data_IF_196745047725
#
_entry.id   IF_196745047725
#
_cell.length_a   1.000
_cell.length_b   1.000
_cell.length_c   1.000
_cell.angle_alpha   90.00
_cell.angle_beta   90.00
_cell.angle_gamma   90.00
#
_symmetry.space_group_name_H-M   'P 1'
#
loop_
_entity.id
_entity.type
_entity.pdbx_description
1 polymer ?
#
# COMPACT_ATOMS: atom_id res chain seq x y z
N UNK A 1 -4.27 16.62 -11.74
CA UNK A 1 -4.56 17.67 -11.14
C UNK A 1 -3.08 17.35 -10.26
N UNK A 2 -2.63 18.35 -9.93
CA UNK A 2 -1.07 18.29 -8.95
C UNK A 2 -1.47 19.05 -7.82
N UNK A 3 -1.29 18.10 -6.70
CA UNK A 3 -1.22 19.16 -5.33
C UNK A 3 -0.75 19.73 -5.24
N UNK A 4 -0.59 21.10 -4.72
CA UNK A 4 0.49 21.54 -3.64
C UNK A 4 0.78 21.18 -2.09
N UNK A 5 2.00 21.00 -2.19
CA UNK A 5 2.37 20.60 -0.50
C UNK A 5 1.79 20.79 0.29
N UNK A 6 0.97 22.38 0.37
CA UNK A 6 -0.04 22.59 1.67
C UNK A 6 -1.47 22.02 1.56
N UNK A 7 -1.56 22.01 0.24
CA UNK A 7 -3.02 20.81 0.24
C UNK A 7 -2.24 19.63 0.55
N UNK A 8 -1.26 19.01 0.39
CA UNK A 8 -1.04 17.40 0.86
C UNK A 8 -0.51 17.55 2.05
N UNK A 9 -0.22 18.61 3.22
CA UNK A 9 -0.43 18.46 4.56
C UNK A 9 -1.61 18.62 4.88
N UNK A 10 -2.76 19.46 4.30
CA UNK A 10 -3.93 19.16 4.96
C UNK A 10 -4.77 18.19 5.06
N UNK A 11 -4.67 17.88 3.58
CA UNK A 11 -5.33 16.21 3.55
C UNK A 11 -4.72 15.33 4.60
N UNK A 12 -3.55 15.24 4.67
CA UNK A 12 -2.74 13.88 5.89
C UNK A 12 -3.51 14.35 7.11
N UNK A 13 -2.72 15.58 7.40
CA UNK A 13 -3.63 16.18 8.88
C UNK A 13 -4.97 15.73 9.28
N UNK A 14 -5.27 16.04 8.45
CA UNK A 14 -7.64 15.44 8.15
C UNK A 14 -7.75 13.74 8.43
N UNK A 15 -7.13 13.21 7.79
CA UNK A 15 -7.06 11.66 7.85
C UNK A 15 -6.35 11.27 8.91
N UNK A 16 -5.53 11.61 9.56
CA UNK A 16 -4.88 11.61 11.01
C UNK A 16 -5.39 12.14 12.27
N UNK A 17 -6.49 12.62 11.58
CA UNK A 17 -7.10 13.77 13.17
C UNK A 17 -8.14 12.31 13.90
N UNK A 18 -7.71 11.10 14.43
CA UNK A 18 -8.14 10.69 15.03
C UNK A 18 -7.01 9.36 15.61
N UNK A 19 -7.52 8.70 17.08
CA UNK A 19 -6.35 7.97 17.35
C UNK A 19 -6.14 6.60 16.68
N UNK A 20 -6.91 6.34 15.35
CA UNK A 20 -6.33 5.45 14.88
C UNK A 20 -5.80 5.67 13.54
N UNK A 21 -5.90 7.44 13.02
CA UNK A 21 -5.50 7.94 11.51
C UNK A 21 -4.16 7.63 10.78
N UNK A 22 -3.01 7.89 11.57
CA UNK A 22 -1.95 7.41 11.76
C UNK A 22 -1.58 6.24 11.37
N UNK A 23 -1.99 5.30 11.78
CA UNK A 23 -2.22 3.54 11.46
C UNK A 23 -2.78 3.64 9.90
N UNK A 24 -4.23 3.93 9.77
CA UNK A 24 -4.69 3.82 8.92
C UNK A 24 -3.99 4.44 7.50
N UNK A 25 -3.49 5.99 7.78
CA UNK A 25 -2.37 6.37 6.80
C UNK A 25 -1.16 5.53 6.54
N UNK A 26 -0.46 4.59 7.24
CA UNK A 26 0.44 3.75 6.97
C UNK A 26 -0.04 2.43 6.23
N UNK A 27 -1.31 2.11 6.87
CA UNK A 27 -1.61 1.39 5.95
C UNK A 27 -2.03 1.34 4.62
N UNK A 28 -2.45 2.23 3.90
CA UNK A 28 -2.92 3.01 3.10
C UNK A 28 -2.36 3.48 2.24
N UNK A 29 -1.13 3.81 2.86
CA UNK A 29 0.39 3.68 1.90
C UNK A 29 0.66 2.79 1.51
N UNK A 30 1.27 2.04 2.78
CA UNK A 30 1.46 1.02 2.10
C UNK A 30 1.01 -0.19 0.98
N UNK A 31 -0.20 0.17 1.41
CA UNK A 31 -0.84 -0.92 -0.17
C UNK A 31 -0.53 -0.21 -1.41
N UNK A 32 -0.45 1.48 -1.42
CA UNK A 32 -0.46 1.86 -2.47
C UNK A 32 0.77 1.57 -3.14
N UNK A 33 2.07 1.36 -2.16
CA UNK A 33 3.60 1.55 -2.71
C UNK A 33 3.06 0.17 -3.18
N UNK A 34 2.64 -1.16 -2.81
CA UNK A 34 2.45 -2.66 -3.26
C UNK A 34 2.08 -2.56 -4.48
N UNK A 35 0.46 -2.02 -4.80
CA UNK A 35 -0.18 -1.77 -6.12
C UNK A 35 0.92 -1.08 -7.27
N UNK A 36 1.57 -0.17 -6.75
CA UNK A 36 2.55 0.62 -7.77
C UNK A 36 3.80 -0.45 -8.36
N UNK A 37 4.45 -1.16 -7.13
CA UNK A 37 5.69 -2.23 -7.99
C UNK A 37 5.04 -3.23 -8.75
N UNK A 38 3.98 -3.57 -8.50
CA UNK A 38 2.92 -4.77 -9.59
C UNK A 38 2.90 -3.91 -10.70
N UNK A 39 2.32 -2.96 -11.00
CA UNK A 39 1.76 -2.46 -11.99
C UNK A 39 3.30 -2.67 -12.61
N UNK A 40 4.66 -2.57 -12.27
CA UNK A 40 5.71 -2.38 -13.14
C UNK A 40 6.25 -3.56 -13.26
N UNK A 41 6.13 -4.59 -12.52
CA UNK A 41 6.32 -6.02 -12.46
C UNK A 41 5.13 -6.61 -13.19
N UNK A 42 3.61 -7.01 -13.62
CA UNK A 42 2.77 -7.00 -14.14
C UNK A 42 3.49 -6.30 -15.77
N UNK A 43 4.00 -5.09 -16.07
CA UNK A 43 4.43 -4.32 -17.78
C UNK A 43 5.62 -5.35 -17.96
N UNK A 44 6.45 -5.36 -17.05
CA UNK A 44 7.49 -6.29 -16.91
C UNK A 44 7.14 -7.77 -17.83
N UNK A 45 6.74 -8.56 -16.85
CA UNK A 45 6.56 -9.60 -16.69
C UNK A 45 4.81 -10.38 -17.74
N UNK A 46 4.13 -9.37 -17.80
CA UNK A 46 3.05 -9.58 -18.87
C UNK A 46 1.84 -10.27 -18.17
N UNK A 47 2.19 -10.24 -16.45
CA UNK A 47 0.83 -10.76 -15.48
C UNK A 47 -0.20 -10.53 -15.13
N UNK A 48 -1.01 -10.96 -15.65
CA UNK A 48 -2.63 -10.59 -16.13
C UNK A 48 -3.20 -11.40 -14.20
N UNK A 49 -2.25 -11.46 -13.25
CA UNK A 49 -3.07 -11.91 -12.06
C UNK A 49 -3.26 -10.69 -11.20
N UNK A 50 -4.95 -11.32 -10.75
CA UNK A 50 -5.71 -10.23 -9.94
C UNK A 50 -5.85 -10.54 -8.43
N UNK A 51 -4.75 -12.46 -8.27
CA UNK A 51 -4.95 -12.14 -7.04
C UNK A 51 -4.71 -11.72 -5.13
N UNK A 52 -5.50 -11.38 -4.39
CA UNK A 52 -4.86 -10.97 -3.20
C UNK A 52 -4.95 -12.11 -2.39
N UNK A 53 -3.66 -11.78 -1.51
CA UNK A 53 -3.43 -12.71 -0.16
C UNK A 53 -3.41 -11.31 1.32
N UNK A 54 -3.73 -11.99 2.43
CA UNK A 54 -3.80 -11.15 3.51
C UNK A 54 -2.02 -11.94 4.01
N UNK A 55 -2.01 -10.39 4.00
CA UNK A 55 -0.53 -10.27 5.12
C UNK A 55 -0.49 -9.92 6.21
N UNK A 56 0.61 -10.11 7.22
CA UNK A 56 0.69 -9.00 8.63
C UNK A 56 2.05 -8.81 8.56
N UNK A 57 2.27 -7.40 8.74
CA UNK A 57 3.76 -6.46 8.43
C UNK A 57 3.97 -6.38 10.17
N UNK A 58 4.60 -6.57 10.79
CA UNK A 58 4.98 -6.36 12.21
C UNK A 58 5.93 -5.42 12.26
N UNK A 59 5.95 -4.24 13.06
CA UNK A 59 6.82 -2.90 12.67
C UNK A 59 6.62 -2.00 14.32
N UNK A 60 7.56 -2.03 14.44
CA UNK A 60 7.82 -0.93 16.31
C UNK A 60 6.26 -1.45 16.88
N UNK A 61 6.05 -2.63 17.59
CA UNK A 61 5.45 -3.25 18.02
C UNK A 61 4.30 -2.86 17.76
N UNK A 62 3.33 -2.65 16.43
CA UNK A 62 2.46 -2.56 15.92
C UNK A 62 2.05 -3.77 14.65
N UNK A 63 1.20 -4.11 14.43
CA UNK A 63 0.61 -5.35 13.52
C UNK A 63 0.02 -4.62 12.20
N UNK A 64 -0.12 -4.36 11.17
CA UNK A 64 -0.13 -4.03 9.90
C UNK A 64 -1.11 -5.31 9.11
N UNK A 65 -2.64 -5.48 9.17
CA UNK A 65 -3.23 -6.17 8.61
C UNK A 65 -3.50 -5.84 6.46
N UNK A 66 -2.74 -5.90 5.72
CA UNK A 66 -2.05 -5.59 4.54
C UNK A 66 -2.77 -6.38 3.97
N UNK A 67 -3.59 -6.19 2.60
CA UNK A 67 -3.90 -6.72 1.51
C UNK A 67 -2.67 -6.82 0.22
N UNK A 68 -1.93 -8.04 0.16
CA UNK A 68 -0.81 -8.14 -0.62
C UNK A 68 -1.11 -8.86 -1.72
N UNK A 69 -0.31 -8.43 -3.04
CA UNK A 69 -1.00 -8.84 -4.37
C UNK A 69 -0.44 -10.60 -4.68
N UNK A 70 -1.14 -11.46 -4.98
CA UNK A 70 -0.61 -12.75 -5.14
C UNK A 70 -1.17 -12.82 -6.79
N UNK A 71 0.62 -13.35 -7.34
CA UNK A 71 0.55 -13.39 -9.10
C UNK A 71 0.22 -15.22 -8.99
N UNK A 72 0.28 -15.68 -10.01
CA UNK A 72 -0.45 -16.93 -10.95
C UNK A 72 0.69 -17.72 -10.89
N UNK A 73 2.45 -17.53 -11.17
CA UNK A 73 3.20 -18.69 -11.18
C UNK A 73 4.87 -18.24 -10.60
N UNK A 74 4.66 -16.71 -10.53
CA UNK A 74 5.81 -16.31 -9.36
C UNK A 74 4.87 -15.40 -8.63
N UNK A 75 5.15 -15.81 -6.77
CA UNK A 75 4.93 -15.59 -6.39
C UNK A 75 5.43 -13.86 -5.96
N UNK A 76 4.92 -12.84 -6.53
CA UNK A 76 5.06 -11.99 -5.83
C UNK A 76 5.51 -11.02 -4.76
N UNK A 77 6.66 -10.67 -4.35
CA UNK A 77 6.76 -10.86 -3.45
C UNK A 77 7.37 -8.84 -3.35
N UNK A 78 6.58 -7.92 -2.67
CA UNK A 78 6.60 -6.40 -2.98
C UNK A 78 8.31 -6.15 -1.69
N UNK A 79 8.94 -5.40 -2.51
CA UNK A 79 10.58 -5.37 -1.83
C UNK A 79 10.57 -3.90 -1.14
#
# INVERSE_FOLDING_TARGET
MEFTHEQISEIISEITNGESGLEGLIKQGLESLMISERRFHNEELSDVSNGYRDCRVCHGGKVFELRVLHGRHDNFHPT
#
